data_IF_673458481686
#
_entry.id   IF_673458481686
#
_cell.length_a   1.000
_cell.length_b   1.000
_cell.length_c   1.000
_cell.angle_alpha   90.00
_cell.angle_beta   90.00
_cell.angle_gamma   90.00
#
_symmetry.space_group_name_H-M   'P 1'
#
loop_
_entity.id
_entity.type
_entity.pdbx_description
1 polymer ?
#
# COMPACT_ATOMS: atom_id res chain seq x y z
N UNK A 1 -21.84 -5.45 6.74
CA UNK A 1 -22.04 -5.07 5.10
C UNK A 1 -20.49 -4.84 4.29
N UNK A 2 -19.67 -3.85 4.66
CA UNK A 2 -18.52 -3.23 3.89
C UNK A 2 -17.82 -4.14 3.85
N UNK A 3 -17.61 -5.66 4.42
CA UNK A 3 -16.54 -6.51 4.09
C UNK A 3 -16.93 -7.71 2.83
N UNK A 4 -18.39 -8.07 2.71
CA UNK A 4 -19.08 -8.81 1.97
C UNK A 4 -18.66 -8.30 0.54
N UNK A 5 -18.97 -7.03 0.58
CA UNK A 5 -19.11 -6.52 -0.77
C UNK A 5 -17.27 -6.16 -1.01
N UNK A 6 -16.54 -5.80 -0.09
CA UNK A 6 -15.06 -5.61 -0.28
C UNK A 6 -14.31 -6.59 -0.70
N UNK A 7 -14.96 -8.06 -0.19
CA UNK A 7 -14.52 -9.35 -1.30
C UNK A 7 -14.70 -9.24 -2.51
N UNK A 8 -15.53 -8.70 -3.06
CA UNK A 8 -15.96 -8.97 -4.51
C UNK A 8 -15.30 -7.77 -5.17
N UNK A 9 -14.69 -6.90 -4.93
CA UNK A 9 -13.33 -6.28 -5.32
C UNK A 9 -12.14 -6.82 -5.91
N UNK A 10 -11.74 -6.89 -7.35
CA UNK A 10 -10.65 -7.44 -7.70
C UNK A 10 -9.29 -6.87 -7.75
N UNK A 11 -8.98 -6.13 -6.73
CA UNK A 11 -7.37 -5.60 -6.66
C UNK A 11 -7.04 -6.08 -4.91
N UNK A 12 -5.82 -5.93 -4.72
CA UNK A 12 -5.24 -6.06 -3.48
C UNK A 12 -6.07 -4.71 -2.31
N UNK A 13 -6.80 -5.27 -1.73
CA UNK A 13 -7.54 -4.98 -0.94
C UNK A 13 -7.66 -5.19 0.98
N UNK A 14 -6.00 -6.01 1.37
CA UNK A 14 -5.64 -6.10 2.60
C UNK A 14 -5.85 -5.15 3.58
N UNK A 15 -5.41 -3.50 3.16
CA UNK A 15 -5.32 -2.62 4.04
C UNK A 15 -6.77 -1.70 4.13
N UNK A 16 -7.32 -2.14 3.23
CA UNK A 16 -8.81 -1.75 3.69
C UNK A 16 -9.72 -2.57 4.40
N UNK A 17 -9.27 -4.17 4.43
CA UNK A 17 -9.78 -5.21 5.06
C UNK A 17 -9.39 -4.97 6.31
N UNK A 18 -8.06 -4.21 6.72
CA UNK A 18 -7.19 -4.18 8.02
C UNK A 18 -7.76 -3.24 8.36
N UNK A 19 -8.61 -1.92 8.65
CA UNK A 19 -9.02 -0.92 8.51
C UNK A 19 -10.07 -1.46 8.93
N UNK A 20 -11.25 -1.76 7.91
CA UNK A 20 -12.40 -2.46 8.58
C UNK A 20 -12.78 -3.47 9.29
N UNK A 21 -11.49 -4.06 9.98
CA UNK A 21 -11.40 -5.19 11.07
C UNK A 21 -11.07 -4.42 12.47
N UNK A 22 -10.53 -3.50 12.19
CA UNK A 22 -9.60 -2.34 13.55
C UNK A 22 -8.30 -2.94 13.69
N UNK A 23 -8.01 -3.91 12.42
CA UNK A 23 -6.06 -4.16 13.20
C UNK A 23 -5.20 -3.17 12.76
N UNK A 24 -5.48 -2.01 12.07
CA UNK A 24 -4.57 -1.08 11.80
C UNK A 24 -5.71 0.57 12.12
N UNK A 25 -4.77 1.09 12.27
CA UNK A 25 -5.81 2.65 12.22
C UNK A 25 -6.01 3.54 11.18
N UNK A 26 -7.79 3.44 10.80
CA UNK A 26 -7.68 4.53 9.68
C UNK A 26 -9.18 5.20 9.92
N UNK A 27 -10.02 5.26 9.23
CA UNK A 27 -11.25 6.21 9.07
C UNK A 27 -11.51 5.10 7.40
N UNK A 28 -13.72 5.18 7.89
CA UNK A 28 -14.42 4.41 7.40
C UNK A 28 -15.99 5.57 7.13
N UNK A 29 -16.04 5.76 5.82
CA UNK A 29 -16.65 6.79 5.35
C UNK A 29 -17.82 6.35 4.60
N UNK A 30 -18.93 6.78 4.90
CA UNK A 30 -20.25 5.62 4.14
C UNK A 30 -21.44 6.60 3.94
N UNK A 31 -22.05 6.32 2.58
CA UNK A 31 -22.86 6.79 2.16
C UNK A 31 -24.09 7.01 3.20
N UNK A 32 -24.53 6.23 3.98
CA UNK A 32 -25.84 5.82 4.91
C UNK A 32 -25.33 5.29 6.21
N UNK A 33 -25.50 5.45 7.53
CA UNK A 33 -25.06 5.01 8.64
C UNK A 33 -26.19 3.53 8.79
N UNK A 34 -27.05 3.63 8.26
CA UNK A 34 -28.40 2.57 8.28
C UNK A 34 -28.57 1.25 7.37
N UNK A 35 -28.16 1.81 5.92
CA UNK A 35 -28.16 1.04 5.07
C UNK A 35 -26.79 1.17 3.81
N UNK A 36 -25.48 0.89 4.26
CA UNK A 36 -24.44 1.64 3.57
C UNK A 36 -24.18 0.62 2.40
N UNK A 37 -24.30 0.91 1.17
CA UNK A 37 -23.88 0.70 -0.28
C UNK A 37 -22.75 0.80 -1.06
N UNK A 38 -21.86 2.59 -0.49
CA UNK A 38 -20.94 3.08 -0.49
C UNK A 38 -19.76 3.30 0.60
N UNK A 39 -18.27 2.74 -0.03
CA UNK A 39 -17.62 3.27 1.28
C UNK A 39 -16.21 3.54 0.82
N UNK A 40 -16.02 4.37 1.64
CA UNK A 40 -14.31 5.07 1.31
C UNK A 40 -13.96 4.53 3.03
N UNK A 41 -12.78 3.62 2.32
CA UNK A 41 -11.59 3.19 3.35
C UNK A 41 -10.35 3.92 3.20
N UNK A 42 -10.08 5.19 4.51
CA UNK A 42 -8.29 5.67 4.60
C UNK A 42 -7.86 4.77 5.78
N UNK A 43 -6.58 4.55 4.95
CA UNK A 43 -6.17 4.27 6.07
C UNK A 43 -4.59 5.10 6.32
N UNK A 44 -4.27 4.99 7.86
CA UNK A 44 -3.22 6.71 8.03
C UNK A 44 -2.42 6.42 7.40
N UNK A 45 -1.52 5.56 7.17
CA UNK A 45 -0.24 5.42 5.99
C UNK A 45 -0.61 6.01 4.68
N UNK A 46 -1.88 6.95 4.61
CA UNK A 46 -2.31 7.14 3.08
C UNK A 46 -2.85 6.49 2.58
N UNK A 47 -2.99 5.34 2.45
CA UNK A 47 -3.32 4.54 1.38
C UNK A 47 -5.35 4.47 1.45
N UNK A 48 -6.27 4.59 0.09
CA UNK A 48 -7.43 4.91 0.56
C UNK A 48 -7.94 3.87 -0.62
N UNK A 49 -9.47 3.50 -0.42
CA UNK A 49 -9.86 3.06 -1.58
C UNK A 49 -11.64 3.18 -1.27
N UNK A 50 -12.10 3.53 -2.89
CA UNK A 50 -13.77 4.03 -2.67
C UNK A 50 -14.41 2.39 -3.57
N UNK A 51 -15.56 1.81 -3.39
CA UNK A 51 -15.87 1.11 -3.95
C UNK A 51 -17.61 0.54 -2.48
N UNK A 52 -18.24 -0.23 -3.93
CA UNK A 52 -19.97 0.08 -3.85
C UNK A 52 -20.30 0.89 -4.82
N UNK A 53 -21.44 1.29 -4.39
CA UNK A 53 -22.08 2.03 -5.76
C UNK A 53 -21.63 3.75 -5.81
N UNK A 54 -21.66 3.58 -7.09
CA UNK A 54 -20.56 4.94 -7.81
C UNK A 54 -22.11 5.55 -8.29
N UNK A 55 -23.35 5.23 -8.19
CA UNK A 55 -24.47 6.16 -8.92
C UNK A 55 -24.83 7.40 -7.69
N UNK A 56 -24.41 6.99 -6.20
CA UNK A 56 -24.74 7.75 -4.79
C UNK A 56 -24.02 10.11 -5.61
N UNK A 57 -24.67 9.94 -5.92
CA UNK A 57 -24.73 11.46 -6.54
C UNK A 57 -24.01 12.57 -5.23
N UNK A 58 -24.69 12.31 -3.75
CA UNK A 58 -25.00 13.05 -2.91
C UNK A 58 -23.11 12.97 -2.11
N UNK A 59 -22.96 11.65 -2.19
CA UNK A 59 -21.54 10.93 -1.79
C UNK A 59 -20.55 11.36 -2.63
N UNK A 60 -20.88 11.30 -3.99
CA UNK A 60 -19.73 11.66 -5.00
C UNK A 60 -19.15 13.41 -4.78
N UNK A 61 -20.59 13.77 -4.53
CA UNK A 61 -19.87 14.96 -3.89
C UNK A 61 -19.05 15.39 -2.90
N UNK A 62 -19.51 14.89 -1.73
CA UNK A 62 -18.50 14.78 -1.01
C UNK A 62 -17.22 14.48 -0.77
N UNK A 63 -17.05 13.27 -1.86
CA UNK A 63 -16.02 12.72 -2.44
C UNK A 63 -15.14 13.77 -3.18
N UNK A 64 -15.78 14.42 -3.94
CA UNK A 64 -15.08 15.95 -4.79
C UNK A 64 -14.37 16.52 -3.42
N UNK A 65 -15.55 16.80 -2.42
CA UNK A 65 -14.84 18.34 -1.48
C UNK A 65 -14.01 16.98 -0.97
N UNK A 66 -13.52 16.15 -1.05
CA UNK A 66 -12.37 15.12 0.30
C UNK A 66 -11.58 15.16 -0.60
N UNK A 67 -11.32 14.76 -2.07
CA UNK A 67 -10.31 14.22 -2.84
C UNK A 67 -9.28 15.77 -3.32
N UNK A 68 -10.01 17.22 -3.42
CA UNK A 68 -9.75 18.46 -3.39
C UNK A 68 -9.14 19.13 -2.42
N UNK A 69 -9.42 18.56 -1.19
CA UNK A 69 -9.01 19.18 0.09
C UNK A 69 -9.52 20.52 0.16
N UNK A 70 -10.84 20.22 -0.13
CA UNK A 70 -11.77 21.79 -0.17
C UNK A 70 -11.91 22.52 1.21
N UNK A 71 -12.38 21.51 2.26
CA UNK A 71 -12.63 22.22 3.64
C UNK A 71 -11.22 22.15 4.38
N UNK A 72 -9.60 21.68 4.07
CA UNK A 72 -8.67 21.78 4.41
C UNK A 72 -8.50 20.42 5.30
N UNK A 73 -9.29 19.35 5.68
CA UNK A 73 -9.61 18.60 6.51
C UNK A 73 -8.61 17.84 5.99
N UNK A 74 -7.88 17.23 5.38
CA UNK A 74 -6.96 16.84 5.00
C UNK A 74 -5.33 17.04 5.21
N UNK A 75 -4.40 16.43 5.93
CA UNK A 75 -3.41 16.87 6.64
C UNK A 75 -1.92 16.27 6.09
N UNK A 76 -2.06 15.70 5.36
CA UNK A 76 -1.28 14.49 5.25
C UNK A 76 -1.78 13.77 3.39
N UNK A 77 -0.54 13.23 2.57
CA UNK A 77 -0.62 13.12 1.15
C UNK A 77 -1.55 11.82 1.56
N UNK A 78 -2.45 11.41 0.63
CA UNK A 78 -2.89 10.13 -0.12
C UNK A 78 -3.31 9.53 -1.78
N UNK A 79 -3.37 8.53 -1.41
CA UNK A 79 -3.45 7.50 -2.73
C UNK A 79 -4.34 6.80 -2.78
N UNK A 80 -5.49 7.83 -3.64
CA UNK A 80 -6.14 6.67 -3.60
C UNK A 80 -6.58 5.46 -4.64
N UNK A 81 -7.12 4.44 -4.55
CA UNK A 81 -7.98 3.06 -5.33
C UNK A 81 -9.29 3.45 -5.60
N UNK A 82 -9.62 3.01 -6.69
CA UNK A 82 -11.21 2.88 -6.90
C UNK A 82 -10.86 1.72 -7.60
N UNK A 83 -12.50 0.86 -6.51
CA UNK A 83 -12.77 -0.18 -7.04
C UNK A 83 -12.90 -0.45 -9.01
N UNK A 84 -11.88 -1.51 -9.94
CA UNK A 84 -12.32 -1.47 -10.98
C UNK A 84 -13.51 -1.74 -11.68
N UNK A 85 -14.10 -2.36 -10.87
CA UNK A 85 -16.05 -2.80 -11.34
C UNK A 85 -16.66 -2.10 -10.75
N UNK A 86 -16.29 -0.88 -10.18
CA UNK A 86 -17.75 -0.22 -9.68
C UNK A 86 -18.25 0.88 -10.55
N UNK A 87 -17.23 1.05 -11.78
CA UNK A 87 -17.67 2.44 -12.14
C UNK A 87 -16.73 3.81 -11.71
N UNK A 88 -16.19 3.37 -10.64
CA UNK A 88 -15.12 4.73 -9.99
C UNK A 88 -14.23 5.41 -10.41
N UNK A 89 -13.76 4.72 -11.88
CA UNK A 89 -12.08 5.03 -12.49
C UNK A 89 -12.41 6.46 -13.43
N UNK A 90 -13.74 6.17 -13.91
CA UNK A 90 -13.78 6.87 -14.74
C UNK A 90 -14.81 7.93 -14.12
N UNK A 91 -15.34 7.82 -12.85
CA UNK A 91 -15.91 8.96 -12.53
C UNK A 91 -15.09 10.03 -11.47
N UNK A 92 -13.68 9.73 -10.83
CA UNK A 92 -12.70 10.02 -10.04
C UNK A 92 -11.83 10.52 -11.02
N UNK A 93 -11.64 10.16 -12.26
CA UNK A 93 -10.91 10.75 -13.64
C UNK A 93 -11.79 12.52 -14.14
N UNK A 94 -13.39 12.16 -13.79
CA UNK A 94 -13.80 13.50 -14.37
C UNK A 94 -13.66 14.38 -13.41
N UNK A 95 -13.68 14.18 -11.94
CA UNK A 95 -13.75 15.06 -11.04
C UNK A 95 -12.20 15.96 -10.87
N UNK A 96 -10.72 14.57 -11.12
CA UNK A 96 -9.67 15.13 -11.23
C UNK A 96 -9.82 16.18 -12.23
N UNK A 97 -9.89 15.88 -13.39
CA UNK A 97 -9.61 16.67 -14.46
C UNK A 97 -10.41 18.08 -14.56
N UNK A 98 -11.88 18.12 -13.81
CA UNK A 98 -12.40 19.18 -13.70
C UNK A 98 -11.71 19.84 -12.84
N UNK A 99 -11.36 19.36 -11.82
CA UNK A 99 -10.63 20.36 -10.24
C UNK A 99 -9.20 20.96 -10.60
N UNK A 100 -8.35 20.15 -11.29
CA UNK A 100 -7.03 20.37 -12.04
C UNK A 100 -7.14 21.43 -13.13
N UNK A 101 -8.78 21.58 -14.05
CA UNK A 101 -8.46 22.81 -14.87
C UNK A 101 -8.50 24.22 -14.08
N UNK A 102 -9.55 23.84 -13.09
CA UNK A 102 -10.24 24.82 -12.06
C UNK A 102 -8.92 25.57 -11.37
N UNK A 103 -8.02 24.49 -11.06
CA UNK A 103 -7.07 25.18 -10.31
C UNK A 103 -5.97 25.77 -11.10
N UNK A 104 -5.89 25.29 -12.52
CA UNK A 104 -4.69 25.99 -13.48
C UNK A 104 -5.57 27.72 -13.76
N UNK A 105 -6.48 27.69 -13.31
CA UNK A 105 -7.55 28.65 -13.54
C UNK A 105 -7.27 29.92 -12.51
N UNK A 106 -7.29 28.94 -11.50
CA UNK A 106 -7.69 30.34 -10.26
C UNK A 106 -5.82 30.49 -9.58
N UNK A 107 -4.65 29.48 -9.91
CA UNK A 107 -3.78 29.69 -9.30
C UNK A 107 -2.58 29.88 -10.24
N UNK A 108 -1.95 31.37 -9.80
CA UNK A 108 -0.92 31.99 -10.84
C UNK A 108 0.44 31.67 -10.44
N UNK A 109 0.68 31.26 -9.35
CA UNK A 109 1.79 30.19 -8.96
C UNK A 109 2.26 29.06 -9.38
N UNK A 110 3.02 28.72 -10.18
CA UNK A 110 3.14 27.13 -10.67
C UNK A 110 3.71 26.58 -9.08
N UNK A 111 4.34 26.66 -8.81
CA UNK A 111 4.61 25.52 -7.47
C UNK A 111 3.68 25.34 -6.25
N UNK A 112 2.64 26.17 -6.17
CA UNK A 112 1.42 26.53 -5.37
C UNK A 112 0.44 25.53 -5.93
N UNK A 113 0.51 25.75 -7.84
CA UNK A 113 -0.47 24.78 -8.11
C UNK A 113 0.41 23.50 -8.00
N UNK A 114 1.35 23.22 -8.04
CA UNK A 114 1.67 21.89 -8.25
C UNK A 114 1.69 20.72 -6.75
N UNK A 115 1.53 21.87 -5.55
CA UNK A 115 1.56 21.27 -4.42
C UNK A 115 -0.33 20.63 -4.40
N UNK A 116 -1.17 21.13 -4.81
CA UNK A 116 -2.44 21.12 -4.70
C UNK A 116 -3.36 19.83 -5.68
N UNK A 117 -2.11 20.01 -6.63
CA UNK A 117 -2.60 18.75 -7.60
C UNK A 117 -3.33 17.30 -8.02
N UNK A 118 -3.88 17.11 -8.55
CA UNK A 118 -4.34 15.64 -8.12
C UNK A 118 -3.61 15.02 -9.27
N UNK A 119 -2.56 13.98 -9.02
CA UNK A 119 -1.64 13.42 -10.04
C UNK A 119 -2.24 12.06 -10.24
N UNK A 120 -2.43 10.90 -11.53
CA UNK A 120 -2.79 10.07 -11.66
C UNK A 120 -1.73 9.81 -12.07
N UNK A 121 -1.27 7.94 -10.76
CA UNK A 121 0.18 7.07 -11.41
C UNK A 121 -0.98 6.26 -11.71
N UNK A 122 0.15 4.72 -11.49
CA UNK A 122 -0.38 3.75 -11.62
C UNK A 122 -0.25 2.38 -10.72
N UNK A 123 -0.99 1.77 -10.09
CA UNK A 123 -0.98 0.81 -9.14
C UNK A 123 -1.30 -0.06 -9.95
N UNK A 124 0.34 -1.44 -9.60
CA UNK A 124 0.61 -2.56 -10.29
C UNK A 124 0.45 -3.56 -8.76
N UNK A 125 -1.14 -4.20 -9.37
CA UNK A 125 -1.21 -5.66 -8.22
C UNK A 125 -0.44 -6.79 -9.27
N UNK A 126 0.01 -8.18 -8.24
CA UNK A 126 0.63 -9.34 -8.44
C UNK A 126 0.27 -10.36 -8.16
N UNK A 127 0.65 -11.57 -8.86
CA UNK A 127 0.78 -12.95 -8.90
C UNK A 127 1.97 -13.64 -8.38
N UNK A 128 1.95 -14.42 -7.35
CA UNK A 128 3.28 -15.02 -6.77
C UNK A 128 3.34 -15.86 -7.46
N UNK A 129 4.54 -16.50 -8.13
CA UNK A 129 5.52 -17.64 -8.59
C UNK A 129 6.02 -18.19 -7.73
N UNK A 130 6.37 -19.45 -6.89
CA UNK A 130 7.24 -19.61 -6.38
C UNK A 130 8.17 -20.58 -6.84
N UNK A 131 7.96 -21.07 -8.24
CA UNK A 131 8.88 -21.65 -9.35
C UNK A 131 9.67 -20.58 -9.60
N UNK A 132 9.64 -19.39 -10.16
CA UNK A 132 10.38 -18.32 -10.08
C UNK A 132 11.46 -17.72 -9.21
N UNK A 133 10.24 -17.85 -8.22
CA UNK A 133 10.76 -17.61 -6.93
C UNK A 133 11.71 -18.56 -6.30
N UNK A 134 12.00 -19.76 -6.23
CA UNK A 134 13.21 -20.77 -5.67
C UNK A 134 14.27 -20.41 -6.69
N UNK A 135 14.00 -20.62 -8.12
CA UNK A 135 14.89 -20.55 -8.99
C UNK A 135 15.74 -18.95 -9.33
N UNK A 136 15.36 -18.18 -8.84
CA UNK A 136 15.97 -16.65 -8.44
C UNK A 136 16.38 -16.66 -7.02
N UNK A 137 15.81 -17.58 -6.06
CA UNK A 137 16.97 -17.68 -4.52
C UNK A 137 18.01 -18.07 -4.28
N UNK A 138 17.97 -19.09 -5.25
CA UNK A 138 19.06 -19.59 -5.80
C UNK A 138 20.63 -18.81 -6.18
N UNK A 139 20.12 -18.12 -7.09
CA UNK A 139 20.93 -16.83 -7.85
C UNK A 139 21.62 -15.89 -7.05
N UNK A 140 20.40 -15.50 -6.39
CA UNK A 140 20.60 -13.70 -5.89
C UNK A 140 20.33 -13.69 -4.31
N UNK A 141 20.39 -14.72 -3.37
CA UNK A 141 20.38 -14.78 -2.09
C UNK A 141 21.92 -14.29 -1.47
N UNK A 142 22.10 -13.61 -0.64
CA UNK A 142 23.16 -13.37 -0.06
C UNK A 142 23.61 -13.87 1.30
N UNK A 143 24.43 -15.08 1.44
CA UNK A 143 24.60 -16.19 2.51
C UNK A 143 25.81 -15.22 3.08
N UNK A 144 26.40 -14.17 3.16
CA UNK A 144 27.39 -13.37 3.80
C UNK A 144 26.74 -12.15 4.97
N UNK A 145 25.56 -12.03 4.36
CA UNK A 145 24.66 -11.56 5.48
C UNK A 145 23.77 -11.98 6.50
N UNK A 146 23.95 -11.24 7.85
CA UNK A 146 23.19 -11.85 8.86
C UNK A 146 21.77 -11.99 8.72
N UNK A 147 20.45 -12.22 8.43
CA UNK A 147 19.18 -11.82 8.49
C UNK A 147 18.54 -12.52 10.17
N UNK A 148 17.85 -11.62 10.95
CA UNK A 148 17.26 -11.94 12.18
C UNK A 148 15.75 -11.83 12.02
N UNK A 149 15.06 -12.65 12.70
CA UNK A 149 13.66 -12.36 13.09
C UNK A 149 13.50 -10.70 13.93
N UNK A 150 12.54 -9.92 13.35
CA UNK A 150 12.48 -8.83 14.09
C UNK A 150 12.33 -8.77 15.12
N UNK A 151 12.94 -8.15 16.06
CA UNK A 151 12.14 -8.21 17.68
C UNK A 151 11.53 -6.69 17.70
N UNK A 152 11.35 -6.43 19.31
CA UNK A 152 10.47 -4.89 19.33
C UNK A 152 11.59 -3.91 19.22
N UNK A 153 12.86 -4.09 19.85
CA UNK A 153 13.56 -3.06 19.56
C UNK A 153 13.87 -2.89 17.62
N UNK A 154 14.05 -3.72 16.97
CA UNK A 154 14.24 -4.02 15.65
C UNK A 154 12.77 -2.97 15.25
N UNK A 155 12.04 -3.28 15.38
CA UNK A 155 10.22 -2.38 15.05
C UNK A 155 10.42 -1.31 15.56
N UNK A 156 10.93 -0.80 16.95
CA UNK A 156 10.67 0.08 16.99
C UNK A 156 11.85 1.46 16.18
N UNK A 157 13.22 0.96 15.89
CA UNK A 157 14.59 1.50 15.75
C UNK A 157 14.23 1.70 13.98
N UNK A 158 13.37 1.03 13.73
CA UNK A 158 13.21 1.18 12.04
C UNK A 158 12.86 3.30 11.92
N UNK A 159 13.43 2.76 10.38
CA UNK A 159 13.27 4.51 9.82
C UNK A 159 13.06 4.25 8.54
N UNK A 160 12.70 5.28 8.08
CA UNK A 160 12.23 5.47 6.07
C UNK A 160 10.76 5.59 6.01
N UNK A 161 10.40 5.57 4.88
CA UNK A 161 9.19 5.81 4.24
C UNK A 161 8.34 4.62 4.48
N UNK A 162 8.79 3.37 4.32
CA UNK A 162 7.92 2.21 4.96
C UNK A 162 8.58 1.24 5.68
N UNK A 163 7.79 1.48 6.81
CA UNK A 163 8.33 0.94 8.27
C UNK A 163 7.16 0.26 8.97
N UNK A 164 7.37 -0.61 9.61
CA UNK A 164 6.26 -1.37 10.43
C UNK A 164 5.32 -0.25 11.21
N UNK A 165 5.83 0.24 11.54
CA UNK A 165 5.10 1.32 12.84
C UNK A 165 3.89 2.45 12.25
N UNK A 166 4.05 2.20 10.87
CA UNK A 166 2.84 2.63 9.89
C UNK A 166 1.62 1.90 9.66
N UNK A 167 2.02 0.89 9.94
CA UNK A 167 1.18 -0.12 9.53
C UNK A 167 0.82 -0.82 11.03
N UNK A 168 1.55 -1.21 12.04
CA UNK A 168 0.97 -1.89 13.03
C UNK A 168 0.46 -0.58 14.43
N UNK A 169 -0.33 -1.21 15.35
CA UNK A 169 -0.35 -0.52 16.09
C UNK A 169 0.87 -0.34 17.38
N UNK A 170 1.46 -1.09 17.68
CA UNK A 170 2.56 -1.65 18.49
C UNK A 170 3.29 -2.31 17.98
N UNK A 171 4.18 -2.44 18.78
CA UNK A 171 5.70 -3.67 18.89
C UNK A 171 5.00 -5.15 19.01
N UNK A 172 4.34 -5.37 20.29
CA UNK A 172 3.70 -6.06 20.88
C UNK A 172 2.66 -7.29 19.85
N UNK A 173 1.52 -6.06 19.62
CA UNK A 173 0.83 -6.89 17.90
C UNK A 173 1.37 -7.43 16.91
N UNK A 174 2.66 -6.43 16.58
CA UNK A 174 3.09 -6.88 15.49
C UNK A 174 4.01 -8.44 15.61
N UNK A 175 4.41 -8.44 16.96
CA UNK A 175 5.42 -9.94 17.40
C UNK A 175 4.34 -11.05 17.51
N UNK A 176 3.45 -10.84 17.67
CA UNK A 176 2.23 -11.70 18.05
C UNK A 176 1.66 -12.27 16.81
N UNK A 177 1.21 -11.47 15.78
CA UNK A 177 0.43 -11.44 14.53
C UNK A 177 1.04 -11.05 13.23
N UNK A 178 2.29 -10.34 13.43
CA UNK A 178 2.73 -10.44 12.36
C UNK A 178 3.93 -11.11 11.92
N UNK A 179 4.42 -10.92 11.33
CA UNK A 179 6.00 -11.41 10.70
C UNK A 179 6.90 -10.17 10.52
N UNK A 180 8.12 -10.40 10.48
CA UNK A 180 9.30 -9.67 9.98
C UNK A 180 10.96 -10.01 10.02
N UNK A 181 11.80 -9.71 9.40
CA UNK A 181 12.79 -9.85 9.45
C UNK A 181 13.98 -8.57 8.85
N UNK A 182 15.18 -8.77 9.77
CA UNK A 182 15.83 -7.35 9.55
C UNK A 182 17.60 -8.22 8.75
N UNK A 183 17.78 -7.68 7.96
CA UNK A 183 19.13 -8.10 7.37
C UNK A 183 19.94 -7.10 8.11
N UNK A 184 21.26 -7.69 9.04
CA UNK A 184 22.12 -6.88 9.66
C UNK A 184 23.31 -6.83 8.72
N UNK A 185 23.96 -6.18 8.38
CA UNK A 185 25.19 -5.52 7.87
C UNK A 185 26.29 -4.71 8.97
N UNK A 186 27.25 -5.66 8.57
CA UNK A 186 28.33 -4.64 9.86
C UNK A 186 27.83 -4.30 10.95
N UNK A 187 27.24 -4.91 11.53
CA UNK A 187 25.97 -4.67 12.96
C UNK A 187 25.12 -3.67 12.69
N UNK A 188 24.87 -3.09 11.30
CA UNK A 188 23.77 -2.12 11.23
C UNK A 188 22.44 -2.69 10.57
N UNK A 189 20.75 -2.30 10.85
CA UNK A 189 20.08 -2.58 9.94
C UNK A 189 20.34 -2.06 8.54
N UNK A 190 20.55 -2.90 7.56
CA UNK A 190 20.66 -2.67 6.50
C UNK A 190 19.21 -2.57 5.80
N UNK A 191 18.33 -3.73 5.95
CA UNK A 191 17.03 -3.66 5.04
C UNK A 191 16.39 -4.71 6.23
N UNK A 192 14.85 -4.35 5.77
CA UNK A 192 14.05 -5.38 6.48
C UNK A 192 12.70 -5.12 5.41
N UNK A 193 12.50 -6.36 6.04
CA UNK A 193 10.93 -6.54 5.11
C UNK A 193 10.07 -7.16 5.99
N UNK A 194 8.72 -6.87 6.17
CA UNK A 194 7.51 -7.54 6.95
C UNK A 194 6.09 -7.26 6.70
N UNK A 195 5.52 -7.90 7.07
CA UNK A 195 4.26 -8.04 7.07
C UNK A 195 3.29 -6.48 7.05
N UNK A 196 3.07 -5.81 5.90
CA UNK A 196 2.30 -4.81 5.99
C UNK A 196 1.04 -5.15 6.45
N UNK A 197 0.81 -6.01 6.07
CA UNK A 197 -0.74 -6.16 6.31
C UNK A 197 -1.20 -7.62 6.03
N UNK A 198 -1.70 -8.49 7.11
CA UNK A 198 -1.97 -9.73 7.10
C UNK A 198 -2.86 -10.45 7.72
N UNK A 199 -3.61 -11.46 6.92
CA UNK A 199 -5.16 -12.35 6.96
C UNK A 199 -4.78 -13.65 7.38
N UNK A 200 -5.85 -14.87 7.51
CA UNK A 200 -5.21 -16.06 7.81
C UNK A 200 -4.62 -17.02 6.68
N UNK A 201 -5.01 -16.26 5.01
CA UNK A 201 -4.54 -16.49 3.81
C UNK A 201 -2.93 -16.10 2.89
N UNK A 202 -3.36 -14.68 3.69
CA UNK A 202 -2.21 -13.76 3.00
C UNK A 202 -1.18 -12.89 3.94
N UNK A 203 -0.60 -12.57 3.11
CA UNK A 203 0.34 -11.16 3.75
C UNK A 203 1.53 -10.83 2.83
N UNK A 204 0.87 -9.39 2.65
CA UNK A 204 1.37 -8.17 2.44
C UNK A 204 2.75 -7.57 2.90
N UNK A 205 3.66 -8.11 1.59
CA UNK A 205 5.17 -7.18 1.88
C UNK A 205 5.02 -5.67 2.23
N UNK A 206 6.08 -5.76 3.94
CA UNK A 206 6.03 -4.14 3.22
C UNK A 206 8.03 -4.14 3.62
N UNK A 207 8.80 -3.31 2.58
CA UNK A 207 9.98 -3.10 2.53
C UNK A 207 10.66 -2.41 2.20
N UNK A 208 11.99 -1.86 3.70
CA UNK A 208 12.48 -0.73 3.71
C UNK A 208 14.07 -0.75 3.68
N UNK A 209 14.79 -0.08 2.59
CA UNK A 209 16.31 -0.41 2.90
C UNK A 209 17.02 0.82 3.11
N UNK A 210 18.02 0.67 4.06
CA UNK A 210 18.74 2.14 4.23
C UNK A 210 19.70 2.72 3.32
N UNK A 211 19.64 3.78 2.83
CA UNK A 211 19.75 4.40 1.59
C UNK A 211 21.55 4.47 1.39
N UNK A 212 22.18 4.19 1.89
CA UNK A 212 23.79 3.54 2.04
C UNK A 212 23.85 1.87 1.49
N UNK A 213 22.75 1.17 1.56
CA UNK A 213 22.65 -0.14 1.41
C UNK A 213 21.62 -0.39 0.12
N UNK A 214 21.66 0.26 -0.79
CA UNK A 214 20.95 0.10 -1.42
C UNK A 214 21.52 -0.44 -2.85
N UNK A 215 21.10 -1.53 -3.53
CA UNK A 215 21.88 -1.91 -4.93
C UNK A 215 22.50 -3.05 -4.45
N UNK A 216 22.62 -3.43 -3.08
CA UNK A 216 23.26 -4.30 -2.56
C UNK A 216 23.00 -5.72 -2.70
N UNK A 217 21.71 -5.70 -3.21
CA UNK A 217 20.70 -7.21 -3.04
C UNK A 217 20.17 -7.30 -1.54
N UNK A 218 20.72 -6.52 -0.61
CA UNK A 218 19.53 -6.85 0.81
C UNK A 218 18.39 -7.20 0.79
N UNK A 219 17.46 -5.95 0.01
CA UNK A 219 16.22 -6.32 -0.34
C UNK A 219 15.60 -7.28 -0.86
N UNK A 220 16.26 -8.21 -1.38
CA UNK A 220 16.30 -9.15 -1.90
C UNK A 220 15.96 -10.36 -1.02
N UNK A 221 17.40 -10.66 -0.21
CA UNK A 221 17.30 -11.66 0.97
C UNK A 221 16.77 -11.48 1.95
N UNK A 222 16.21 -10.26 2.53
CA UNK A 222 15.43 -10.01 3.20
C UNK A 222 14.11 -10.11 2.93
N UNK A 223 13.49 -9.82 1.58
CA UNK A 223 12.26 -10.20 1.49
C UNK A 223 12.23 -12.15 0.78
N UNK A 224 13.26 -12.42 0.73
CA UNK A 224 12.98 -13.74 0.66
C UNK A 224 12.98 -14.78 1.77
N UNK A 225 13.00 -13.95 3.18
CA UNK A 225 13.15 -14.48 4.29
C UNK A 225 11.49 -14.88 5.24
N UNK A 226 10.83 -13.83 4.54
CA UNK A 226 10.10 -13.33 4.40
C UNK A 226 8.86 -14.27 3.50
N UNK A 227 9.42 -14.22 2.73
CA UNK A 227 8.56 -15.05 1.27
C UNK A 227 8.39 -16.71 2.50
N UNK A 228 9.62 -17.02 2.24
CA UNK A 228 10.04 -18.50 3.40
C UNK A 228 9.00 -18.66 4.15
N UNK A 229 8.80 -17.49 5.14
CA UNK A 229 8.42 -17.66 6.40
C UNK A 229 6.49 -18.12 5.75
N UNK A 230 6.35 -17.08 4.68
CA UNK A 230 4.74 -17.35 4.55
C UNK A 230 4.58 -18.99 3.67
N UNK A 231 5.45 -19.31 2.81
CA UNK A 231 5.50 -20.92 2.42
C UNK A 231 5.30 -21.81 3.25
N UNK A 232 6.27 -21.32 4.25
CA UNK A 232 6.20 -22.31 5.61
C UNK A 232 5.04 -22.61 6.53
N UNK A 233 3.99 -21.48 6.05
CA UNK A 233 2.84 -21.07 6.97
C UNK A 233 1.50 -20.98 6.14
N UNK A 234 1.75 -21.21 5.11
CA UNK A 234 0.67 -21.60 3.78
C UNK A 234 0.27 -20.12 3.83
N UNK A 235 0.49 -19.41 3.59
CA UNK A 235 0.32 -17.74 3.44
C UNK A 235 0.75 -17.79 1.91
N UNK A 236 0.04 -17.01 1.63
CA UNK A 236 -0.01 -16.38 -0.09
C UNK A 236 0.71 -15.04 0.01
N UNK A 237 2.15 -14.84 -0.13
CA UNK A 237 2.97 -13.36 -0.46
C UNK A 237 2.60 -12.70 -0.99
N UNK A 238 2.16 -11.72 -0.78
CA UNK A 238 1.18 -10.42 -1.65
C UNK A 238 2.12 -9.34 -1.93
N UNK A 239 2.06 -8.68 -2.82
CA UNK A 239 3.08 -7.37 -3.35
C UNK A 239 2.46 -6.93 -4.46
N UNK A 240 1.88 -5.18 -3.78
CA UNK A 240 1.72 -4.12 -4.71
C UNK A 240 2.53 -2.93 -4.71
N UNK A 241 2.86 -2.30 -5.98
CA UNK A 241 3.42 -1.10 -6.07
C UNK A 241 2.83 -0.08 -7.00
N UNK A 242 3.74 1.24 -7.24
CA UNK A 242 3.26 1.97 -7.99
C UNK A 242 4.71 1.64 -9.07
N UNK A 243 4.12 2.20 -10.42
CA UNK A 243 4.80 1.26 -11.70
C UNK A 243 5.94 2.38 -11.67
N UNK A 244 5.69 3.88 -11.50
CA UNK A 244 6.26 4.54 -11.07
C UNK A 244 7.73 4.55 -9.83
N UNK A 245 7.85 3.36 -8.66
CA UNK A 245 8.38 2.83 -8.18
C UNK A 245 9.52 1.83 -9.03
N UNK A 246 10.27 2.42 -9.71
CA UNK A 246 11.02 1.07 -10.32
C UNK A 246 11.58 0.01 -9.51
N UNK A 247 12.40 0.64 -8.54
CA UNK A 247 13.08 -0.14 -7.37
C UNK A 247 12.23 -1.62 -6.76
N UNK A 248 10.92 -0.89 -6.33
CA UNK A 248 9.99 -2.17 -6.17
C UNK A 248 9.58 -3.08 -7.04
N UNK A 249 8.83 -2.45 -8.14
CA UNK A 249 8.33 -3.04 -8.91
C UNK A 249 9.61 -4.25 -9.94
N UNK A 250 10.97 -3.88 -9.67
CA UNK A 250 12.16 -4.70 -10.37
C UNK A 250 12.30 -5.85 -9.55
N UNK A 251 12.29 -5.25 -8.17
CA UNK A 251 12.57 -6.39 -6.61
C UNK A 251 11.58 -7.23 -7.03
N UNK A 252 9.64 -7.09 -7.18
CA UNK A 252 9.04 -7.92 -6.96
C UNK A 252 9.43 -8.88 -8.10
N UNK A 253 9.47 -8.34 -9.53
CA UNK A 253 9.68 -9.41 -10.56
C UNK A 253 10.66 -10.78 -10.31
N UNK A 254 12.09 -10.10 -9.31
CA UNK A 254 13.31 -10.64 -9.34
C UNK A 254 12.49 -12.19 -8.14
N UNK A 255 11.70 -11.30 -7.31
CA UNK A 255 10.96 -11.99 -6.35
C UNK A 255 9.84 -13.33 -6.82
N UNK A 256 9.83 -13.28 -8.21
CA UNK A 256 8.95 -14.45 -8.92
C UNK A 256 7.59 -13.60 -8.93
N UNK A 257 7.09 -12.44 -8.04
CA UNK A 257 5.95 -12.11 -8.60
C UNK A 257 5.65 -10.88 -10.05
N UNK A 258 4.85 -11.62 -10.33
CA UNK A 258 3.86 -11.20 -11.83
C UNK A 258 3.02 -10.36 -12.15
N UNK A 259 3.53 -8.95 -12.62
CA UNK A 259 2.03 -8.33 -13.01
C UNK A 259 0.86 -8.81 -13.23
N UNK A 260 -0.64 -8.86 -12.56
CA UNK A 260 -1.10 -9.77 -12.63
C UNK A 260 -2.77 -8.35 -13.72
N UNK A 261 -2.32 -7.42 -12.74
CA UNK A 261 -3.36 -5.81 -13.04
C UNK A 261 -2.73 -4.46 -12.26
N UNK A 262 -2.75 -3.74 -13.83
CA UNK A 262 -2.40 -2.40 -13.14
C UNK A 262 -4.41 -1.59 -12.99
N UNK A 263 -4.18 -0.40 -12.51
CA UNK A 263 -5.04 0.04 -12.07
C UNK A 263 -4.67 1.97 -12.16
N UNK A 264 -5.60 2.66 -12.64
CA UNK A 264 -4.99 4.19 -12.08
C UNK A 264 -4.76 4.59 -10.14
N UNK A 265 -4.12 5.36 -10.38
CA UNK A 265 -3.67 5.05 -8.36
C UNK A 265 -3.80 6.71 -8.74
N UNK A 266 -4.22 7.88 -7.78
CA UNK A 266 -4.31 9.22 -7.67
C UNK A 266 -3.65 9.54 -6.50
N UNK A 267 -2.50 10.31 -6.80
CA UNK A 267 -1.89 11.23 -5.70
C UNK A 267 -3.00 12.32 -5.01
N UNK A 268 -3.89 12.22 -3.95
CA UNK A 268 -4.25 13.20 -3.85
C UNK A 268 -3.71 14.58 -3.59
N UNK A 269 -4.58 15.88 -3.66
CA UNK A 269 -4.34 16.98 -3.16
C UNK A 269 -3.90 17.52 -1.73
N UNK A 270 -2.61 18.55 -1.59
CA UNK A 270 -2.36 18.27 0.16
C UNK A 270 -3.06 19.40 0.41
#
# INVERSE_FOLDING_TARGET
MALPLLSQVKINTLFAEAVLKGQTTGNVYVDSLQTPRTFYVAHDYGMSLVYGDSGNEAFNRSLYDYITNKTGDRHSPEWLQGDPAGGWSPLIESMITEYNALLNAAEPDPETADKRRIYTNTRVNFTFDPEVYHSAKEQWFRHDAEIVQMTGELFDGQSGAVIPRYFWRDAEHFLNTGAGYTLLWEGENASSAFSAYRTEEQLEIGIESAAGHRGKRFAFSVCSALIDYCLEHGLEPVWGCRLENEGSYQLAQKLGFKPSLTIPYYRLAE
#
